data_IF_998785451729
#
_entry.id   IF_998785451729
#
_cell.length_a   1.000
_cell.length_b   1.000
_cell.length_c   1.000
_cell.angle_alpha   90.00
_cell.angle_beta   90.00
_cell.angle_gamma   90.00
#
_symmetry.space_group_name_H-M   'P 1'
#
loop_
_entity.id
_entity.type
_entity.pdbx_description
1 polymer ?
#
# COMPACT_ATOMS: atom_id res chain seq x y z
N UNK A 1 -21.39 -44.82 -42.49
CA UNK A 1 -20.35 -43.73 -42.89
C UNK A 1 -21.31 -42.37 -42.88
N UNK A 2 -21.06 -41.58 -42.00
CA UNK A 2 -20.15 -40.84 -41.00
C UNK A 2 -20.20 -40.91 -39.47
N UNK A 3 -19.59 -41.63 -38.77
CA UNK A 3 -19.47 -40.86 -37.22
C UNK A 3 -18.95 -39.87 -36.97
N UNK A 4 -19.66 -39.27 -35.73
CA UNK A 4 -19.25 -38.85 -34.94
C UNK A 4 -18.19 -37.76 -34.55
N UNK A 5 -17.92 -36.57 -34.36
CA UNK A 5 -17.06 -36.03 -33.41
C UNK A 5 -17.65 -34.47 -33.07
N UNK A 6 -17.82 -33.81 -31.79
CA UNK A 6 -17.10 -33.86 -30.95
C UNK A 6 -17.33 -32.89 -30.11
N UNK A 7 -17.82 -33.13 -28.47
CA UNK A 7 -16.95 -32.22 -27.08
C UNK A 7 -17.67 -31.05 -27.43
N UNK A 8 -18.86 -31.11 -26.49
CA UNK A 8 -18.93 -29.96 -25.98
C UNK A 8 -17.57 -29.20 -24.71
N UNK A 9 -17.55 -28.10 -25.50
CA UNK A 9 -16.67 -27.03 -24.57
C UNK A 9 -17.72 -27.05 -23.01
N UNK A 10 -17.09 -27.98 -22.18
CA UNK A 10 -17.67 -27.70 -20.99
C UNK A 10 -17.06 -26.32 -19.75
N UNK A 11 -18.41 -25.57 -19.96
CA UNK A 11 -17.67 -24.37 -19.44
C UNK A 11 -16.51 -23.83 -18.80
N UNK A 12 -15.37 -23.39 -19.21
CA UNK A 12 -14.03 -22.91 -18.27
C UNK A 12 -14.64 -22.31 -17.33
N UNK A 13 -14.73 -23.03 -15.51
CA UNK A 13 -15.08 -21.89 -14.72
C UNK A 13 -14.50 -20.93 -14.84
N UNK A 14 -15.20 -19.05 -15.41
CA UNK A 14 -14.79 -18.01 -15.12
C UNK A 14 -14.69 -17.81 -13.27
N UNK A 15 -13.19 -17.70 -13.15
CA UNK A 15 -12.83 -18.04 -11.74
C UNK A 15 -13.23 -16.61 -11.70
N UNK A 16 -14.29 -16.65 -10.74
CA UNK A 16 -14.60 -15.48 -10.18
C UNK A 16 -13.40 -14.81 -9.10
N UNK A 17 -13.37 -13.53 -9.20
CA UNK A 17 -12.42 -13.54 -8.49
C UNK A 17 -13.24 -13.71 -6.80
N UNK A 18 -12.22 -13.87 -6.42
CA UNK A 18 -12.65 -14.18 -5.02
C UNK A 18 -13.59 -13.12 -3.96
N UNK A 19 -14.56 -13.14 -4.19
CA UNK A 19 -15.58 -12.36 -3.81
C UNK A 19 -16.00 -12.26 -2.22
N UNK A 20 -14.65 -13.11 -1.50
CA UNK A 20 -14.90 -12.85 -0.19
C UNK A 20 -13.58 -12.68 0.58
N UNK A 21 -12.65 -12.27 -0.38
CA UNK A 21 -11.18 -11.89 0.12
C UNK A 21 -10.89 -10.38 1.20
N UNK A 22 -10.64 -10.78 2.13
CA UNK A 22 -10.64 -9.37 2.98
C UNK A 22 -9.84 -7.58 2.35
N UNK A 23 -10.98 -7.08 2.31
CA UNK A 23 -9.86 -5.78 1.77
C UNK A 23 -8.79 -5.53 2.76
N UNK A 24 -7.68 -5.20 2.62
CA UNK A 24 -6.06 -4.96 3.50
C UNK A 24 -5.74 -3.65 3.52
N UNK A 25 -5.97 -2.84 4.28
CA UNK A 25 -5.20 -1.16 4.46
C UNK A 25 -4.19 -1.14 4.83
N UNK A 26 -3.19 -1.15 4.44
CA UNK A 26 -1.97 -0.13 5.15
C UNK A 26 -1.99 1.19 5.53
N UNK A 27 -1.69 1.40 7.00
CA UNK A 27 -0.75 2.85 7.06
C UNK A 27 0.98 2.96 7.47
N UNK A 28 0.94 3.88 6.46
CA UNK A 28 2.80 4.21 6.64
C UNK A 28 2.38 4.92 7.34
N UNK A 29 3.47 4.78 9.00
CA UNK A 29 3.78 5.79 9.85
C UNK A 29 5.51 6.56 9.59
N UNK A 30 5.28 7.74 8.58
CA UNK A 30 6.44 8.52 8.25
C UNK A 30 6.34 9.62 8.91
N UNK A 31 5.79 9.97 10.05
CA UNK A 31 6.17 11.25 11.05
C UNK A 31 6.93 11.77 12.46
N UNK A 32 7.89 10.57 12.11
CA UNK A 32 8.93 11.02 13.36
C UNK A 32 9.96 11.84 13.00
N UNK A 33 10.46 12.42 13.94
CA UNK A 33 11.65 13.51 13.45
C UNK A 33 12.95 12.85 13.32
N UNK A 34 12.92 11.25 13.67
CA UNK A 34 14.65 10.75 13.29
C UNK A 34 15.46 11.76 13.90
N UNK A 35 14.92 11.69 15.05
CA UNK A 35 16.55 12.47 16.02
C UNK A 35 17.32 11.27 16.68
N UNK A 36 17.50 10.21 16.82
CA UNK A 36 18.64 9.05 16.78
C UNK A 36 18.94 9.19 14.97
N UNK A 37 18.55 9.53 14.22
CA UNK A 37 18.88 8.71 12.62
C UNK A 37 19.79 10.21 12.26
N UNK A 38 19.57 11.62 13.23
CA UNK A 38 20.12 12.73 12.77
C UNK A 38 19.39 13.90 11.59
N UNK A 39 18.47 12.89 11.51
CA UNK A 39 17.27 13.93 10.55
C UNK A 39 15.97 13.03 10.22
N UNK A 40 14.89 14.28 9.52
CA UNK A 40 13.70 13.05 9.28
C UNK A 40 14.09 11.81 8.11
N UNK A 41 14.71 10.93 8.83
CA UNK A 41 14.90 9.53 7.92
C UNK A 41 14.08 9.31 6.58
N UNK A 42 12.83 8.89 6.83
CA UNK A 42 11.69 8.87 5.96
C UNK A 42 12.21 9.77 4.46
N UNK A 43 12.52 11.10 4.29
CA UNK A 43 13.08 11.72 3.19
C UNK A 43 13.91 11.61 2.93
N UNK A 44 15.24 10.67 3.09
CA UNK A 44 16.66 10.39 2.76
C UNK A 44 16.55 9.10 1.72
N UNK A 45 17.55 9.44 0.85
CA UNK A 45 17.75 8.53 -0.74
C UNK A 45 17.97 6.93 0.25
N UNK A 46 17.53 6.30 -0.31
CA UNK A 46 18.20 4.93 -0.24
C UNK A 46 18.47 4.27 -1.77
N UNK A 47 19.37 4.32 -2.29
CA UNK A 47 19.81 3.98 -3.24
C UNK A 47 18.42 5.09 -4.31
N UNK A 48 17.91 4.49 -5.55
CA UNK A 48 17.00 4.88 -6.52
C UNK A 48 15.94 6.19 -5.96
N UNK A 49 15.68 5.74 -4.69
CA UNK A 49 14.44 6.53 -3.94
C UNK A 49 14.38 6.62 -2.64
N UNK A 50 13.62 7.67 -2.03
CA UNK A 50 13.32 7.87 -0.61
C UNK A 50 13.13 6.72 -0.05
N UNK A 51 13.36 6.61 1.26
CA UNK A 51 13.03 5.58 2.59
C UNK A 51 11.43 5.47 2.22
N UNK A 52 10.57 7.04 2.06
CA UNK A 52 8.95 6.60 2.12
C UNK A 52 8.58 6.29 0.93
N UNK A 53 9.20 6.61 -0.40
CA UNK A 53 8.82 6.04 -1.57
C UNK A 53 8.49 4.42 -1.58
N UNK A 54 10.18 3.43 -1.01
CA UNK A 54 10.11 2.79 -0.86
C UNK A 54 9.22 1.65 -0.27
N UNK A 55 9.32 2.39 1.09
CA UNK A 55 7.79 1.85 1.84
C UNK A 55 6.20 2.05 1.48
N UNK A 56 5.54 3.13 0.72
CA UNK A 56 4.83 3.47 -0.18
C UNK A 56 4.65 2.80 -1.27
N UNK A 57 5.60 2.20 -2.03
CA UNK A 57 5.82 0.86 -3.46
C UNK A 57 5.34 -0.14 -2.94
N UNK A 58 5.61 -0.82 -1.57
CA UNK A 58 5.63 -2.13 -1.13
C UNK A 58 4.56 -2.19 -0.57
N UNK A 59 3.75 -1.20 -0.04
CA UNK A 59 2.24 -1.06 0.48
C UNK A 59 1.81 -1.00 -0.20
N UNK A 60 1.42 -0.20 -1.27
CA UNK A 60 0.14 -0.55 -2.08
C UNK A 60 0.51 -1.51 -3.23
N UNK A 61 1.23 -2.44 -3.25
CA UNK A 61 1.67 -3.85 -4.29
C UNK A 61 1.00 -4.53 -3.07
N UNK A 62 0.94 -4.78 -2.33
CA UNK A 62 0.46 -5.55 -1.23
C UNK A 62 -0.86 -5.35 -0.74
N UNK A 63 -1.55 -4.05 -0.64
CA UNK A 63 -3.04 -3.61 0.06
C UNK A 63 -4.10 -2.66 -0.80
N UNK A 64 -5.23 -3.10 -0.54
CA UNK A 64 -5.85 -2.16 -1.91
C UNK A 64 -6.16 -1.33 -1.14
N UNK A 65 -5.73 -0.52 -0.23
CA UNK A 65 -5.67 1.14 0.14
C UNK A 65 -3.97 1.23 1.00
N UNK A 66 -3.75 2.22 1.25
CA UNK A 66 -3.01 3.34 2.15
C UNK A 66 -2.98 4.57 1.85
N UNK A 67 -2.67 4.34 3.82
CA UNK A 67 -2.64 5.72 4.43
C UNK A 67 -1.35 6.51 4.62
N UNK A 68 -0.61 7.12 4.47
CA UNK A 68 0.74 7.46 4.40
C UNK A 68 0.30 8.40 5.64
N UNK A 69 1.23 8.94 6.78
CA UNK A 69 0.83 9.69 7.98
C UNK A 69 2.33 10.52 7.86
N UNK A 70 2.38 11.62 7.89
CA UNK A 70 3.60 12.53 7.88
C UNK A 70 3.57 13.56 8.54
N UNK A 71 4.97 14.74 8.73
CA UNK A 71 4.51 15.45 9.82
C UNK A 71 3.56 16.36 8.96
N UNK A 72 2.90 17.04 9.58
CA UNK A 72 1.96 18.43 9.45
C UNK A 72 2.40 18.96 8.32
N UNK A 73 3.09 19.63 8.11
CA UNK A 73 3.92 20.46 7.02
C UNK A 73 4.66 20.09 6.04
N UNK A 74 4.40 18.80 6.09
CA UNK A 74 5.09 17.82 5.06
C UNK A 74 3.50 16.86 4.09
N UNK A 75 2.39 17.34 5.00
CA UNK A 75 0.97 16.22 4.13
C UNK A 75 0.58 16.66 3.33
N UNK A 76 0.62 18.18 2.21
CA UNK A 76 0.21 18.60 0.99
C UNK A 76 1.21 18.01 0.26
N UNK A 77 2.54 17.95 0.29
CA UNK A 77 3.67 17.49 -0.61
C UNK A 77 3.34 16.19 -0.91
N UNK A 78 3.75 15.47 0.42
CA UNK A 78 3.67 13.68 0.42
C UNK A 78 2.46 13.35 -0.37
N UNK A 79 1.24 13.86 -0.12
CA UNK A 79 -0.56 13.53 -0.38
C UNK A 79 -0.76 12.55 1.02
N UNK A 80 -0.27 12.92 2.10
CA UNK A 80 -0.65 12.08 3.35
C UNK A 80 -0.90 12.53 4.11
N UNK A 81 -1.54 12.23 5.27
CA UNK A 81 -2.47 12.77 5.98
C UNK A 81 -1.42 13.53 7.31
N UNK A 82 -1.61 14.45 8.03
CA UNK A 82 -0.89 14.70 9.15
C UNK A 82 -0.94 13.89 10.54
N UNK A 83 0.51 13.52 10.92
CA UNK A 83 0.24 12.76 12.12
C UNK A 83 0.07 13.22 13.49
N UNK A 84 -0.44 13.21 14.45
CA UNK A 84 -0.85 13.50 15.80
C UNK A 84 0.31 13.98 16.69
N UNK A 85 0.78 14.67 17.11
CA UNK A 85 2.21 14.98 18.29
C UNK A 85 2.79 14.05 18.76
N UNK A 86 2.34 13.06 19.12
CA UNK A 86 2.34 11.60 19.47
C UNK A 86 1.96 10.64 18.74
N UNK A 87 2.59 9.06 18.73
CA UNK A 87 2.01 7.47 17.98
C UNK A 87 0.69 7.40 18.07
N UNK A 88 0.02 7.82 19.55
CA UNK A 88 -0.82 7.66 19.91
C UNK A 88 -2.31 8.37 19.75
N UNK A 89 -1.96 9.76 19.23
CA UNK A 89 -3.19 10.83 18.38
C UNK A 89 -3.52 10.38 17.19
N UNK A 90 -2.59 9.79 16.56
CA UNK A 90 -2.47 8.97 15.06
C UNK A 90 -3.52 8.53 15.00
N UNK A 91 -4.12 7.95 15.90
CA UNK A 91 -5.28 6.43 15.49
C UNK A 91 -6.54 6.65 16.64
N UNK A 92 -7.99 7.48 15.83
CA UNK A 92 -8.72 7.91 16.31
C UNK A 92 -10.04 7.94 15.20
#
# INVERSE_FOLDING_TARGET
>A
MDSRNGTTLAGVPQQQPDSNRPTVWAVVVAGGSGQRFGGPKQYEQLGAQRVIDWSMAAARAACDGVVLVVPAPDAEREGGVAGGASRSESVR
#
